data_IF_316342845660
#
_entry.id   IF_316342845660
#
_cell.length_a   1.000
_cell.length_b   1.000
_cell.length_c   1.000
_cell.angle_alpha   90.00
_cell.angle_beta   90.00
_cell.angle_gamma   90.00
#
_symmetry.space_group_name_H-M   'P 1'
#
loop_
_entity.id
_entity.type
_entity.pdbx_description
1 polymer ?
#
# COMPACT_ATOMS: atom_id res chain seq x y z
N UNK A 1 65.75 44.26 -25.57
CA UNK A 1 64.53 43.99 -26.05
C UNK A 1 63.79 42.74 -25.58
N UNK A 2 62.63 43.47 -24.80
CA UNK A 2 61.81 42.71 -24.86
C UNK A 2 61.68 42.02 -23.24
N UNK A 3 61.25 42.36 -21.93
CA UNK A 3 60.42 42.26 -21.17
C UNK A 3 59.57 40.82 -21.04
N UNK A 4 60.18 40.42 -19.74
CA UNK A 4 59.04 39.09 -19.33
C UNK A 4 58.31 39.58 -18.11
N UNK A 5 56.74 39.36 -17.88
CA UNK A 5 55.88 39.79 -17.44
C UNK A 5 55.73 38.70 -16.14
N UNK A 6 56.07 38.77 -15.19
CA UNK A 6 55.74 38.05 -13.73
C UNK A 6 54.40 37.74 -13.30
N UNK A 7 53.94 36.69 -13.73
CA UNK A 7 52.08 36.53 -13.02
C UNK A 7 52.39 36.07 -11.12
N UNK A 8 51.88 37.32 -10.64
CA UNK A 8 51.92 36.79 -9.12
C UNK A 8 50.50 36.27 -9.40
N UNK A 9 50.15 34.71 -8.52
CA UNK A 9 49.43 33.94 -8.10
C UNK A 9 48.95 34.33 -6.84
N UNK A 10 47.93 34.83 -7.05
CA UNK A 10 47.06 35.56 -5.38
C UNK A 10 46.37 33.77 -5.13
N UNK A 11 46.67 33.21 -4.40
CA UNK A 11 45.98 31.91 -3.34
C UNK A 11 44.76 32.70 -2.47
N UNK A 12 43.40 32.29 -3.06
CA UNK A 12 42.66 33.26 -2.17
C UNK A 12 42.10 31.98 -1.30
N UNK A 13 42.37 31.90 0.22
CA UNK A 13 41.76 31.56 1.37
C UNK A 13 40.55 31.67 1.51
N UNK A 14 39.65 30.22 1.30
CA UNK A 14 37.98 30.50 1.53
C UNK A 14 38.17 30.00 2.75
N UNK A 15 38.12 30.90 4.04
CA UNK A 15 37.87 30.42 5.28
C UNK A 15 36.30 29.95 5.16
N UNK A 16 35.79 28.35 5.11
CA UNK A 16 34.92 28.00 5.46
C UNK A 16 34.22 28.75 6.74
N UNK A 17 33.54 29.25 7.06
CA UNK A 17 32.82 29.61 8.53
C UNK A 17 31.64 28.72 8.22
N UNK A 18 31.77 27.69 9.11
CA UNK A 18 30.70 26.42 9.70
C UNK A 18 29.89 27.46 10.68
N UNK A 19 28.76 28.34 10.16
CA UNK A 19 27.32 28.93 10.74
C UNK A 19 26.97 27.08 11.83
N UNK A 20 27.05 27.17 12.59
CA UNK A 20 26.12 25.63 13.36
C UNK A 20 24.54 26.32 13.18
N UNK A 21 23.77 26.71 12.57
CA UNK A 21 22.29 27.07 12.90
C UNK A 21 21.64 25.64 13.88
N UNK A 22 21.78 26.22 15.47
CA UNK A 22 20.64 25.16 16.04
C UNK A 22 19.82 24.82 15.14
N UNK A 23 19.73 23.79 14.81
CA UNK A 23 17.87 23.35 14.97
C UNK A 23 17.44 23.38 15.61
N UNK A 24 16.35 24.35 15.76
CA UNK A 24 15.23 24.31 16.57
C UNK A 24 14.37 23.38 16.10
N UNK A 25 14.66 22.17 17.47
CA UNK A 25 13.45 21.07 17.41
C UNK A 25 11.88 21.83 17.14
N UNK A 26 11.23 21.41 15.60
CA UNK A 26 10.15 22.06 16.05
C UNK A 26 9.68 20.63 16.98
N UNK A 27 8.60 21.29 18.27
CA UNK A 27 7.82 20.81 18.89
C UNK A 27 6.95 20.08 18.44
N UNK A 28 7.20 18.52 18.68
CA UNK A 28 5.58 17.93 17.88
C UNK A 28 4.96 18.69 18.09
N UNK A 29 3.79 19.30 17.10
CA UNK A 29 2.55 19.30 17.20
C UNK A 29 1.69 18.32 18.15
N UNK A 30 0.24 18.70 18.25
CA UNK A 30 -0.32 17.79 19.04
C UNK A 30 -0.41 16.50 18.48
N UNK A 31 -0.39 15.21 18.63
CA UNK A 31 -0.68 14.07 18.00
C UNK A 31 -2.30 13.88 17.74
N UNK A 32 -2.56 13.30 16.60
CA UNK A 32 -4.06 12.90 16.68
C UNK A 32 -4.30 12.27 17.73
N UNK A 33 -5.46 11.34 17.42
CA UNK A 33 -6.59 11.05 18.36
C UNK A 33 -7.06 9.24 17.80
N UNK A 34 -7.57 8.29 18.62
CA UNK A 34 -8.17 7.62 18.14
C UNK A 34 -9.67 7.29 18.71
N UNK A 35 -10.46 7.20 17.17
CA UNK A 35 -11.84 6.94 17.52
C UNK A 35 -12.14 5.29 17.35
N UNK A 36 -12.91 4.64 17.93
CA UNK A 36 -13.66 3.61 17.74
C UNK A 36 -14.90 3.30 17.06
N UNK A 37 -14.98 2.07 16.40
CA UNK A 37 -16.78 1.82 15.71
C UNK A 37 -16.61 0.74 15.47
N UNK A 38 -17.82 0.36 15.27
CA UNK A 38 -18.58 -1.18 14.65
C UNK A 38 -19.26 -1.08 13.52
N UNK A 39 -18.99 -1.74 12.80
CA UNK A 39 -19.86 -1.88 11.10
C UNK A 39 -20.52 -3.06 11.22
N UNK A 40 -21.56 -3.62 11.05
CA UNK A 40 -22.15 -5.32 10.30
C UNK A 40 -22.97 -4.80 9.35
N UNK A 41 -23.18 -6.43 8.74
CA UNK A 41 -24.14 -6.65 8.02
C UNK A 41 -24.38 -8.24 8.26
N UNK A 42 -25.24 -8.66 7.55
CA UNK A 42 -25.43 -9.97 7.32
C UNK A 42 -24.48 -11.29 7.04
N UNK A 43 -23.27 -10.78 6.90
CA UNK A 43 -22.00 -11.42 7.31
C UNK A 43 -20.76 -11.52 8.36
N UNK A 44 -21.61 -10.38 9.45
CA UNK A 44 -21.06 -10.38 10.26
C UNK A 44 -20.71 -9.06 10.89
N UNK A 45 -19.67 -9.06 11.52
CA UNK A 45 -19.30 -7.73 12.72
C UNK A 45 -17.76 -7.25 12.19
N UNK A 46 -17.28 -6.10 12.13
CA UNK A 46 -16.09 -5.81 12.52
C UNK A 46 -15.98 -4.51 13.33
N UNK A 47 -15.16 -4.74 14.39
CA UNK A 47 -14.86 -3.36 15.03
C UNK A 47 -13.50 -3.00 14.28
N UNK A 48 -13.77 -1.16 14.62
CA UNK A 48 -12.53 -0.44 13.38
C UNK A 48 -12.24 0.62 14.51
N UNK A 49 -10.79 0.85 14.26
CA UNK A 49 -10.11 2.24 15.03
C UNK A 49 -9.80 3.40 13.74
N UNK A 50 -9.89 4.42 14.29
CA UNK A 50 -9.60 5.38 13.56
C UNK A 50 -8.68 6.53 13.68
N UNK A 51 -7.62 6.89 13.06
CA UNK A 51 -6.77 7.76 13.44
C UNK A 51 -7.05 8.83 12.98
N UNK A 52 -7.61 10.13 13.91
CA UNK A 52 -7.87 11.28 13.47
C UNK A 52 -6.56 12.38 13.50
N UNK A 53 -6.37 12.54 12.47
CA UNK A 53 -4.92 13.70 12.68
C UNK A 53 -5.57 15.10 13.65
N UNK A 54 -4.37 15.20 14.23
CA UNK A 54 -4.78 16.62 15.42
C UNK A 54 -5.01 17.95 14.49
N UNK A 55 -5.05 18.05 13.08
CA UNK A 55 -5.29 19.40 12.84
C UNK A 55 -6.72 19.00 11.39
N UNK A 56 -7.25 17.62 12.16
CA UNK A 56 -8.09 17.13 11.21
C UNK A 56 -9.42 18.11 11.50
N UNK A 57 -10.19 19.06 10.37
CA UNK A 57 -11.31 20.13 10.63
C UNK A 57 -12.64 19.90 9.54
N UNK A 58 -13.48 19.47 9.98
CA UNK A 58 -15.06 18.97 9.51
C UNK A 58 -15.02 19.90 7.98
N UNK A 59 -15.03 20.92 8.04
CA UNK A 59 -14.34 22.05 6.78
C UNK A 59 -13.84 21.52 5.72
N UNK A 60 -12.90 20.81 5.91
CA UNK A 60 -11.76 20.19 4.87
C UNK A 60 -11.77 18.87 4.63
N UNK A 61 -12.52 18.37 2.86
CA UNK A 61 -12.29 17.20 3.00
C UNK A 61 -11.18 16.29 2.77
N UNK A 62 -10.66 15.54 4.08
CA UNK A 62 -9.26 14.61 3.69
C UNK A 62 -9.23 13.56 3.14
N UNK A 63 -8.18 12.87 2.81
CA UNK A 63 -8.23 11.30 2.40
C UNK A 63 -8.23 10.08 3.21
N UNK A 64 -8.60 9.46 2.96
CA UNK A 64 -8.96 8.15 3.98
C UNK A 64 -7.77 6.82 3.63
N UNK A 65 -7.41 6.13 4.08
CA UNK A 65 -6.41 5.39 3.95
C UNK A 65 -7.13 4.09 4.66
N UNK A 66 -7.63 2.82 4.85
CA UNK A 66 -7.69 1.90 4.92
C UNK A 66 -6.75 0.92 4.99
N UNK A 67 -6.11 0.38 6.39
CA UNK A 67 -4.86 -0.31 6.72
C UNK A 67 -5.53 -1.92 7.10
N UNK A 68 -5.29 -2.43 6.48
CA UNK A 68 -5.77 -4.25 7.03
C UNK A 68 -4.37 -4.65 7.02
N UNK A 69 -4.82 -5.53 8.34
CA UNK A 69 -3.44 -6.12 9.62
C UNK A 69 -3.20 -7.55 9.17
N UNK A 70 -2.00 -7.79 9.35
CA UNK A 70 -1.63 -9.69 8.62
C UNK A 70 -2.07 -10.50 10.08
N UNK A 71 -1.92 -11.70 10.07
CA UNK A 71 -2.15 -12.64 10.85
C UNK A 71 -1.95 -12.74 12.17
N UNK A 72 -2.33 -12.92 13.02
CA UNK A 72 -1.59 -12.81 14.85
C UNK A 72 -1.75 -11.03 15.16
N UNK A 73 -2.16 -10.35 13.69
CA UNK A 73 -2.05 -8.62 14.54
C UNK A 73 -3.24 -8.42 14.57
N UNK A 74 -3.64 -6.94 14.98
CA UNK A 74 -4.54 -6.08 14.72
C UNK A 74 -4.50 -4.85 14.86
N UNK A 75 -5.52 -3.61 14.97
CA UNK A 75 -5.25 -2.65 14.39
C UNK A 75 -4.38 -1.76 15.39
N UNK A 76 -3.98 -1.69 16.68
CA UNK A 76 -3.15 -1.51 17.42
C UNK A 76 -1.28 -1.40 16.95
N UNK A 77 -1.29 -2.75 17.09
CA UNK A 77 0.11 -3.10 16.33
C UNK A 77 0.50 -2.56 14.84
N UNK A 78 -0.69 -2.56 14.20
CA UNK A 78 -1.20 -2.71 12.70
C UNK A 78 -0.50 -0.89 12.43
N UNK A 79 -1.21 -0.57 13.49
CA UNK A 79 -0.86 1.10 13.43
C UNK A 79 0.77 1.60 13.97
N UNK A 80 1.16 1.01 14.82
CA UNK A 80 2.36 1.28 15.47
C UNK A 80 3.66 0.18 14.56
N UNK A 81 3.20 -0.86 13.71
CA UNK A 81 4.23 -1.58 12.93
C UNK A 81 3.85 -0.82 11.49
N UNK A 82 3.14 -0.05 10.76
CA UNK A 82 3.76 0.87 9.75
C UNK A 82 3.70 2.12 10.01
N UNK A 83 3.25 2.77 11.18
CA UNK A 83 3.77 4.05 10.94
C UNK A 83 2.76 5.16 10.41
N UNK A 84 1.85 4.62 9.80
CA UNK A 84 0.73 5.45 9.66
C UNK A 84 0.16 6.64 10.03
N UNK A 85 0.12 6.39 11.12
CA UNK A 85 -0.14 7.77 12.04
C UNK A 85 0.74 8.81 12.25
N UNK A 86 1.72 8.65 12.46
CA UNK A 86 3.11 9.59 12.35
C UNK A 86 2.83 10.88 10.73
N UNK A 87 2.49 9.76 9.88
CA UNK A 87 2.40 10.11 8.48
C UNK A 87 1.20 10.89 8.24
N UNK A 88 0.00 10.55 8.93
CA UNK A 88 -1.39 10.95 8.84
C UNK A 88 -1.09 12.38 9.53
N UNK A 89 -0.68 12.59 10.54
CA UNK A 89 -0.13 13.80 11.50
C UNK A 89 0.28 14.52 10.60
N UNK A 90 1.13 14.24 9.48
CA UNK A 90 2.28 15.25 8.87
C UNK A 90 1.57 15.53 7.66
N UNK A 91 0.83 14.47 6.76
CA UNK A 91 0.17 15.06 5.71
C UNK A 91 -1.40 15.34 5.37
N UNK A 92 -1.67 15.20 6.44
CA UNK A 92 -3.39 15.44 6.19
C UNK A 92 -4.36 14.34 5.99
N UNK A 93 -4.30 13.14 6.04
CA UNK A 93 -5.44 11.87 6.38
C UNK A 93 -6.00 10.99 7.08
N UNK A 94 -7.09 10.49 7.06
CA UNK A 94 -7.66 9.72 7.95
C UNK A 94 -7.22 8.19 8.26
N UNK A 95 -7.25 7.02 8.81
CA UNK A 95 -6.36 5.84 8.92
C UNK A 95 -7.48 5.50 9.46
N UNK A 96 -7.80 4.42 9.08
CA UNK A 96 -9.16 3.38 9.70
C UNK A 96 -8.65 1.72 9.67
N UNK A 97 -8.51 1.17 10.42
CA UNK A 97 -7.59 -0.34 10.87
C UNK A 97 -8.66 -1.24 11.21
N UNK A 98 -9.58 -1.66 10.74
CA UNK A 98 -10.97 -2.59 11.05
C UNK A 98 -9.88 -3.75 11.92
N UNK A 99 -10.46 -4.62 12.50
CA UNK A 99 -9.86 -5.85 13.54
C UNK A 99 -10.56 -7.37 12.47
N UNK A 100 -10.17 -8.34 12.45
CA UNK A 100 -10.34 -9.15 12.19
C UNK A 100 -10.72 -10.23 13.69
N UNK A 101 -11.71 -10.52 13.84
CA UNK A 101 -12.14 -11.29 15.41
C UNK A 101 -11.93 -12.43 15.65
N UNK A 102 -11.32 -13.27 16.25
CA UNK A 102 -11.04 -14.79 16.38
C UNK A 102 -12.36 -15.60 16.38
N UNK A 103 -13.41 -15.44 16.08
CA UNK A 103 -14.63 -15.78 16.08
C UNK A 103 -14.83 -16.38 14.59
N UNK A 104 -14.28 -15.13 13.61
CA UNK A 104 -14.25 -15.38 12.31
C UNK A 104 -12.86 -15.83 11.75
N UNK A 105 -12.13 -16.32 12.67
CA UNK A 105 -10.57 -16.80 11.99
C UNK A 105 -9.95 -16.98 13.35
N UNK A 106 -9.52 -17.86 13.86
CA UNK A 106 -8.82 -18.55 15.30
C UNK A 106 -7.34 -17.42 15.45
N UNK A 107 -6.68 -17.27 13.86
CA UNK A 107 -5.57 -16.70 13.96
C UNK A 107 -5.75 -15.24 13.58
N UNK A 108 -6.90 -14.46 13.12
CA UNK A 108 -6.53 -12.99 13.31
C UNK A 108 -6.69 -12.66 11.82
N UNK A 109 -6.74 -13.79 10.70
CA UNK A 109 -6.22 -13.47 9.13
C UNK A 109 -7.37 -13.33 8.25
N UNK A 110 -7.32 -12.00 7.68
CA UNK A 110 -8.71 -12.38 6.96
C UNK A 110 -8.61 -13.29 5.77
N UNK A 111 -9.76 -13.64 6.18
CA UNK A 111 -10.27 -15.28 4.68
C UNK A 111 -10.35 -15.08 3.20
N UNK A 112 -8.94 -14.15 3.04
CA UNK A 112 -9.19 -13.50 1.57
C UNK A 112 -9.02 -14.97 0.20
N UNK A 113 -8.88 -16.51 0.98
CA UNK A 113 -8.95 -16.98 -0.14
C UNK A 113 -10.21 -18.11 -0.05
N UNK A 114 -11.21 -17.52 0.64
CA UNK A 114 -12.42 -17.82 0.68
C UNK A 114 -13.88 -17.66 -0.32
N UNK A 115 -14.39 -18.01 -1.67
CA UNK A 115 -14.90 -17.00 -2.30
C UNK A 115 -15.94 -16.46 -2.34
N UNK A 116 -16.80 -16.73 -0.88
CA UNK A 116 -17.71 -15.47 -0.59
C UNK A 116 -16.90 -14.52 0.32
N UNK A 117 -15.31 -14.07 0.18
CA UNK A 117 -14.62 -13.14 0.32
C UNK A 117 -14.08 -12.54 -0.99
N UNK A 118 -14.35 -13.07 -2.06
CA UNK A 118 -14.35 -12.55 -3.26
C UNK A 118 -14.50 -11.97 -4.41
N UNK A 119 -16.07 -11.55 -3.19
CA UNK A 119 -16.98 -11.09 -4.13
C UNK A 119 -17.59 -9.62 -4.26
N UNK A 120 -17.96 -8.75 -4.80
CA UNK A 120 -18.25 -7.30 -4.48
C UNK A 120 -19.76 -7.81 -3.67
N UNK A 121 -20.38 -7.23 -2.70
CA UNK A 121 -21.52 -7.39 -1.58
C UNK A 121 -21.96 -8.44 -0.89
N UNK A 122 -20.85 -9.14 -0.74
CA UNK A 122 -20.27 -10.61 0.18
C UNK A 122 -19.08 -10.50 1.11
N UNK A 123 -19.14 -11.27 2.11
CA UNK A 123 -18.02 -11.98 2.86
C UNK A 123 -17.46 -10.69 3.44
N UNK A 124 -16.33 -10.67 4.27
CA UNK A 124 -15.55 -9.68 4.83
C UNK A 124 -15.35 -8.37 3.61
N UNK A 125 -15.08 -8.80 2.33
CA UNK A 125 -14.96 -7.70 1.35
C UNK A 125 -16.50 -6.38 1.76
N UNK A 126 -17.44 -7.02 1.86
CA UNK A 126 -18.68 -6.31 2.14
C UNK A 126 -18.71 -5.56 3.65
N UNK A 127 -18.17 -6.20 4.55
CA UNK A 127 -17.84 -5.33 5.92
C UNK A 127 -16.90 -4.46 6.14
N UNK A 128 -15.71 -4.57 5.02
CA UNK A 128 -14.72 -3.36 5.25
C UNK A 128 -15.22 -2.44 3.93
N UNK A 129 -15.63 -2.90 2.91
CA UNK A 129 -16.40 -1.65 1.96
C UNK A 129 -17.58 -1.07 3.00
N UNK A 130 -18.54 -1.59 3.73
CA UNK A 130 -18.91 -0.86 4.81
C UNK A 130 -18.52 0.03 5.80
N UNK A 131 -17.12 -0.32 6.46
CA UNK A 131 -16.70 0.15 7.10
C UNK A 131 -16.06 1.55 6.25
N UNK A 132 -15.47 1.94 5.55
CA UNK A 132 -15.32 2.54 4.86
C UNK A 132 -16.25 3.73 4.50
N UNK A 133 -17.74 3.14 4.59
CA UNK A 133 -19.16 3.93 4.10
C UNK A 133 -19.14 4.63 5.22
N UNK A 134 -19.48 4.16 6.57
CA UNK A 134 -19.74 4.15 7.64
C UNK A 134 -18.00 5.75 8.04
N UNK A 135 -17.07 5.05 8.08
CA UNK A 135 -16.07 6.31 8.49
C UNK A 135 -16.40 7.77 7.50
N UNK A 136 -16.85 7.36 6.16
CA UNK A 136 -17.22 8.44 5.26
C UNK A 136 -18.59 9.44 5.98
N UNK A 137 -19.65 8.85 6.52
CA UNK A 137 -20.39 9.15 7.17
C UNK A 137 -20.26 10.01 8.32
N UNK A 138 -19.19 10.05 9.04
CA UNK A 138 -18.43 10.71 10.47
C UNK A 138 -17.52 11.49 10.30
N UNK A 139 -16.72 11.43 9.40
CA UNK A 139 -15.96 12.48 8.74
C UNK A 139 -16.14 12.98 6.93
N UNK A 140 -15.38 14.10 7.20
CA UNK A 140 -15.58 15.02 5.92
C UNK A 140 -14.25 14.39 5.16
N UNK A 141 -14.53 13.19 4.19
CA UNK A 141 -13.48 12.45 3.60
C UNK A 141 -14.22 12.80 1.89
N UNK A 142 -12.61 13.10 1.45
CA UNK A 142 -12.73 13.45 -0.35
C UNK A 142 -13.00 12.14 -0.93
N UNK A 143 -14.49 11.63 -1.12
CA UNK A 143 -14.71 10.64 -1.85
C UNK A 143 -13.87 10.41 -2.88
N UNK A 144 -12.79 10.78 -3.81
CA UNK A 144 -12.31 10.52 -4.72
C UNK A 144 -10.73 9.95 -4.23
N UNK A 145 -10.48 10.29 -2.95
CA UNK A 145 -8.97 9.95 -2.38
C UNK A 145 -9.34 9.11 -1.27
N UNK A 146 -9.84 7.87 -1.76
CA UNK A 146 -9.67 6.89 -0.44
C UNK A 146 -9.32 5.43 -1.00
N UNK A 147 -8.51 5.44 -0.44
CA UNK A 147 -7.26 3.91 -0.13
C UNK A 147 -7.37 3.10 0.40
N UNK A 148 -6.40 2.15 -0.45
CA UNK A 148 -6.36 0.82 1.16
C UNK A 148 -4.65 -0.34 0.43
N UNK A 149 -4.27 -0.21 1.72
CA UNK A 149 -3.41 -1.18 1.45
C UNK A 149 -2.65 -2.43 3.02
N UNK A 150 -2.32 -3.29 2.93
CA UNK A 150 -2.44 -4.29 4.08
C UNK A 150 -0.92 -5.14 3.92
N UNK A 151 -0.22 -6.30 4.71
CA UNK A 151 0.20 -6.68 4.58
C UNK A 151 -0.06 -8.18 4.99
N UNK A 152 0.36 -9.00 4.04
CA UNK A 152 0.09 -10.47 4.19
C UNK A 152 -1.06 -10.85 3.95
N UNK A 153 -1.94 -11.42 4.66
CA UNK A 153 -3.53 -11.73 4.62
C UNK A 153 -4.55 -10.54 4.38
N UNK A 154 -3.81 -9.16 5.02
CA UNK A 154 -4.07 -8.15 4.71
C UNK A 154 -4.30 -7.35 3.51
N UNK A 155 -2.73 -7.82 2.45
CA UNK A 155 -2.10 -7.70 1.76
C UNK A 155 -3.12 -8.38 0.85
N UNK A 156 -3.30 -9.56 0.82
CA UNK A 156 -4.20 -10.23 -0.45
C UNK A 156 -5.60 -9.77 -0.31
N UNK A 157 -6.65 -9.59 1.12
CA UNK A 157 -7.54 -9.15 0.90
C UNK A 157 -7.81 -7.46 0.37
N UNK A 158 -6.50 -6.52 0.63
CA UNK A 158 -6.26 -5.61 -0.01
C UNK A 158 -6.26 -5.52 -1.92
N UNK A 159 -5.99 -6.52 -2.17
CA UNK A 159 -6.17 -6.87 -3.78
C UNK A 159 -7.53 -7.50 -4.02
N UNK A 160 -8.50 -7.72 -3.20
CA UNK A 160 -9.89 -8.25 -3.39
C UNK A 160 -10.78 -6.58 -3.50
N UNK A 161 -10.48 -5.63 -2.49
CA UNK A 161 -11.03 -4.48 -2.27
C UNK A 161 -10.53 -3.78 -3.58
N UNK A 162 -9.70 -3.89 -4.31
CA UNK A 162 -9.22 -3.23 -5.60
C UNK A 162 -9.81 -3.48 -6.80
N UNK A 163 -9.89 -5.21 -6.73
CA UNK A 163 -10.55 -5.55 -7.53
C UNK A 163 -12.36 -5.41 -7.65
N UNK A 164 -12.86 -5.49 -6.42
CA UNK A 164 -14.49 -5.81 -6.16
C UNK A 164 -14.94 -4.28 -6.00
N UNK A 165 -13.85 -3.13 -6.10
CA UNK A 165 -14.84 -1.75 -5.45
C UNK A 165 -13.78 -0.35 -5.99
N UNK A 166 -13.64 -0.82 -7.06
CA UNK A 166 -12.53 -0.11 -7.77
C UNK A 166 -13.23 1.72 -7.68
N UNK A 167 -14.71 1.68 -7.97
CA UNK A 167 -15.70 2.76 -7.57
C UNK A 167 -15.34 3.07 -6.07
N UNK A 168 -14.84 2.79 -5.37
CA UNK A 168 -14.68 3.17 -4.12
C UNK A 168 -12.90 3.64 -3.75
N UNK A 169 -12.22 2.86 -4.18
CA UNK A 169 -10.89 2.89 -3.81
C UNK A 169 -10.08 3.72 -5.33
N UNK A 170 -9.67 4.29 -5.04
CA UNK A 170 -8.49 5.23 -6.26
C UNK A 170 -7.69 4.96 -6.26
N UNK A 171 -6.73 4.13 -5.35
CA UNK A 171 -5.28 3.32 -5.60
C UNK A 171 -5.10 2.28 -4.56
N UNK A 172 -4.24 1.20 -4.45
CA UNK A 172 -3.90 0.68 -3.07
C UNK A 172 -2.61 0.46 -3.25
N UNK A 173 -1.99 -0.50 -1.89
CA UNK A 173 -0.60 -0.82 -2.16
C UNK A 173 -0.64 -2.37 -1.51
N UNK A 174 0.34 -3.47 -1.80
CA UNK A 174 -0.35 -4.48 -1.53
C UNK A 174 1.23 -4.77 -0.76
N UNK A 175 1.55 -5.22 0.56
CA UNK A 175 2.49 -5.92 0.84
C UNK A 175 2.58 -7.22 1.24
N UNK A 176 3.63 -7.53 1.22
CA UNK A 176 4.17 -9.45 1.15
C UNK A 176 2.30 -9.91 1.01
N UNK A 177 1.72 -9.47 0.11
CA UNK A 177 0.50 -10.23 -0.25
C UNK A 177 0.55 -11.17 -1.17
N UNK A 178 -0.81 -11.19 -2.01
CA UNK A 178 -1.16 -11.66 -3.27
C UNK A 178 -2.24 -11.66 -4.09
N UNK A 179 -2.32 -11.94 -5.47
CA UNK A 179 -2.78 -11.01 -6.26
C UNK A 179 -4.53 -11.92 -6.21
N UNK A 180 -5.52 -11.16 -6.70
CA UNK A 180 -7.05 -11.30 -6.24
C UNK A 180 -7.25 -12.83 -6.51
N UNK A 181 -7.92 -13.29 -6.05
CA UNK A 181 -8.51 -14.92 -6.55
C UNK A 181 -7.17 -16.01 -6.89
N UNK A 182 -6.08 -15.62 -6.05
CA UNK A 182 -4.66 -16.22 -5.76
C UNK A 182 -5.05 -17.62 -5.53
N UNK A 183 -5.81 -17.67 -4.55
CA UNK A 183 -6.32 -19.31 -3.72
C UNK A 183 -7.93 -18.93 -3.89
N UNK A 184 -8.56 -20.16 -3.90
CA UNK A 184 -10.23 -20.07 -3.95
C UNK A 184 -10.51 -21.12 -2.71
N UNK A 185 -9.75 -21.72 -1.82
CA UNK A 185 -9.45 -23.33 -1.39
C UNK A 185 -8.34 -22.48 -0.16
N UNK A 186 -8.86 -23.14 1.32
CA UNK A 186 -8.08 -23.12 2.53
C UNK A 186 -6.40 -23.91 2.07
N UNK A 187 -6.52 -25.40 1.47
CA UNK A 187 -5.21 -25.64 1.09
C UNK A 187 -4.33 -25.23 0.16
N UNK A 188 -5.42 -24.84 -1.37
CA UNK A 188 -4.53 -23.75 -1.82
C UNK A 188 -4.16 -22.81 -1.63
N UNK A 189 -4.96 -22.06 -0.77
CA UNK A 189 -3.87 -20.80 -0.09
C UNK A 189 -2.34 -21.10 0.33
N UNK A 190 -2.17 -22.08 1.02
CA UNK A 190 -1.49 -22.97 1.49
C UNK A 190 -0.32 -22.94 0.56
N UNK A 191 -0.36 -23.60 -0.63
CA UNK A 191 0.21 -23.40 -1.78
C UNK A 191 0.87 -22.09 -2.22
N UNK A 192 -0.51 -21.38 -2.49
CA UNK A 192 0.18 -20.20 -3.12
C UNK A 192 1.31 -19.41 -2.14
N UNK A 193 0.61 -19.20 -0.97
CA UNK A 193 1.69 -18.74 -0.30
C UNK A 193 3.48 -19.07 -0.59
N UNK A 194 3.42 -20.99 -0.31
CA UNK A 194 4.69 -21.63 -0.71
C UNK A 194 5.39 -20.94 -2.17
N UNK A 195 4.72 -21.06 -3.19
CA UNK A 195 5.08 -21.18 -4.18
C UNK A 195 4.66 -20.48 -5.48
N UNK A 196 3.45 -19.39 -5.47
CA UNK A 196 2.47 -18.79 -5.93
C UNK A 196 1.66 -19.43 -6.36
N UNK A 197 0.61 -18.93 -6.66
CA UNK A 197 -1.15 -18.96 -7.28
C UNK A 197 -0.02 -19.86 -8.66
N UNK A 198 -1.51 -21.31 -8.80
CA UNK A 198 -1.89 -21.81 -9.95
C UNK A 198 -2.15 -21.14 -10.72
N UNK A 199 -3.16 -20.50 -10.84
CA UNK A 199 -4.11 -19.55 -11.23
C UNK A 199 -3.44 -18.58 -12.30
N UNK A 200 -3.15 -18.79 -13.51
CA UNK A 200 -2.97 -17.27 -14.47
C UNK A 200 -3.46 -15.51 -14.16
N UNK A 201 -2.42 -14.93 -13.62
CA UNK A 201 -2.44 -13.33 -13.30
C UNK A 201 -3.30 -13.22 -14.12
N UNK A 202 -3.05 -13.68 -15.42
CA UNK A 202 -4.23 -12.48 -16.67
C UNK A 202 -5.22 -13.04 -16.95
N UNK A 203 -5.54 -13.99 -16.29
CA UNK A 203 -7.14 -14.81 -15.60
C UNK A 203 -8.04 -14.21 -14.96
N UNK A 204 -7.15 -13.76 -13.74
CA UNK A 204 -7.58 -13.04 -12.46
C UNK A 204 -7.54 -11.50 -12.67
N UNK A 205 -6.55 -11.55 -13.44
CA UNK A 205 -6.93 -9.86 -14.44
C UNK A 205 -7.85 -9.44 -14.79
N UNK A 206 -8.23 -10.49 -15.65
CA UNK A 206 -10.05 -10.55 -16.12
C UNK A 206 -11.49 -10.60 -15.18
N UNK A 207 -11.12 -11.45 -14.58
CA UNK A 207 -12.35 -11.81 -13.23
C UNK A 207 -12.35 -10.59 -12.43
N UNK A 208 -10.87 -9.70 -11.78
CA UNK A 208 -10.71 -8.55 -11.24
C UNK A 208 -11.69 -7.59 -12.29
N UNK A 209 -11.51 -7.24 -12.75
CA UNK A 209 -12.16 -6.30 -14.07
C UNK A 209 -13.38 -6.02 -14.25
N UNK A 210 -13.97 -7.44 -13.84
CA UNK A 210 -15.17 -8.53 -14.20
C UNK A 210 -16.09 -7.53 -12.41
N UNK A 211 -15.52 -8.01 -11.47
CA UNK A 211 -15.37 -7.92 -10.56
C UNK A 211 -15.89 -6.33 -9.48
N UNK A 212 -15.35 -5.03 -10.85
CA UNK A 212 -15.27 -4.24 -10.18
C UNK A 212 -16.49 -3.19 -9.74
N UNK A 213 -17.91 -3.97 -10.44
CA UNK A 213 -19.15 -3.36 -9.74
C UNK A 213 -19.40 -2.04 -10.62
N UNK A 214 -18.32 -1.23 -11.51
CA UNK A 214 -18.04 0.01 -12.16
C UNK A 214 -19.03 -0.38 -13.32
N UNK A 215 -19.66 0.21 -13.97
CA UNK A 215 -20.42 0.41 -15.36
C UNK A 215 -18.86 0.30 -16.78
N UNK A 216 -18.49 1.43 -15.98
CA UNK A 216 -17.02 1.90 -16.45
C UNK A 216 -15.88 1.60 -15.74
N UNK A 217 -14.96 0.72 -15.81
CA UNK A 217 -14.28 0.21 -14.76
C UNK A 217 -13.17 1.41 -15.43
N UNK A 218 -12.22 1.85 -14.53
CA UNK A 218 -11.59 2.80 -14.73
C UNK A 218 -9.78 1.99 -13.96
N UNK A 219 -8.41 2.65 -14.92
CA UNK A 219 -7.40 2.01 -14.48
C UNK A 219 -7.10 2.13 -12.83
N UNK A 220 -6.73 0.79 -12.25
CA UNK A 220 -6.29 0.96 -10.63
C UNK A 220 -5.01 1.00 -10.23
N UNK A 221 -4.48 1.84 -10.27
CA UNK A 221 -3.23 2.23 -9.91
C UNK A 221 -2.88 1.42 -8.61
N UNK A 222 -1.72 0.30 -8.10
CA UNK A 222 -1.02 -0.70 -7.39
C UNK A 222 0.35 -0.21 -7.31
N UNK A 223 0.48 -0.07 -5.84
CA UNK A 223 2.15 -0.83 -5.37
C UNK A 223 2.17 -1.85 -4.52
N UNK A 224 3.21 -2.33 -5.21
CA UNK A 224 3.51 -3.59 -4.90
C UNK A 224 5.10 -3.49 -3.98
N UNK A 225 4.92 -4.36 -2.52
CA UNK A 225 6.14 -4.29 -1.98
C UNK A 225 6.67 -5.76 -1.41
N UNK A 226 7.54 -6.57 -1.91
CA UNK A 226 7.64 -8.14 -1.25
C UNK A 226 9.36 -7.98 -1.07
N UNK A 227 9.55 -8.46 0.06
CA UNK A 227 11.15 -8.90 0.57
C UNK A 227 11.36 -10.26 -0.26
N UNK A 228 12.94 -10.42 -0.95
CA UNK A 228 13.19 -11.52 -1.68
C UNK A 228 13.26 -12.45 -0.69
N UNK A 229 13.51 -12.60 0.40
CA UNK A 229 13.97 -14.04 1.35
C UNK A 229 12.42 -13.82 1.93
N UNK A 230 11.12 -13.38 1.50
CA UNK A 230 10.21 -13.90 2.36
C UNK A 230 9.95 -15.33 2.12
N UNK A 231 9.72 -16.13 3.44
CA UNK A 231 9.55 -17.87 3.70
C UNK A 231 8.03 -18.05 3.53
N UNK A 232 7.67 -17.08 4.19
CA UNK A 232 5.85 -17.16 4.52
C UNK A 232 5.04 -16.70 3.17
N UNK A 233 5.02 -16.11 2.56
CA UNK A 233 4.75 -15.49 1.29
C UNK A 233 5.59 -15.18 0.10
N UNK A 234 5.57 -16.02 -0.55
CA UNK A 234 7.22 -16.01 -1.89
C UNK A 234 6.61 -15.12 -2.66
N UNK A 235 7.88 -14.20 -2.82
CA UNK A 235 7.98 -13.36 -3.32
C UNK A 235 7.21 -13.33 -4.85
N UNK A 236 6.96 -14.12 -5.68
CA UNK A 236 6.45 -14.70 -7.06
C UNK A 236 4.72 -13.67 -6.66
N UNK A 237 4.15 -14.52 -5.11
CA UNK A 237 2.65 -13.67 -5.46
C UNK A 237 2.82 -12.10 -5.31
N UNK A 238 3.87 -11.48 -4.96
CA UNK A 238 4.04 -10.16 -5.64
C UNK A 238 4.04 -9.83 -7.35
N UNK A 239 4.79 -10.55 -7.76
CA UNK A 239 4.87 -10.32 -9.20
C UNK A 239 3.72 -10.93 -9.65
N UNK A 240 2.78 -11.82 -9.32
CA UNK A 240 1.51 -12.30 -9.90
C UNK A 240 0.64 -11.58 -9.40
N UNK A 241 0.65 -10.19 -8.42
CA UNK A 241 -0.08 -9.18 -8.05
C UNK A 241 -0.09 -8.18 -9.24
N UNK A 242 1.24 -7.94 -9.31
CA UNK A 242 1.68 -7.03 -10.16
C UNK A 242 0.92 -7.21 -11.82
N UNK A 243 1.48 -8.32 -12.11
CA UNK A 243 0.28 -8.57 -13.69
C UNK A 243 -0.69 -9.01 -13.65
N UNK A 244 -1.63 -9.43 -12.51
CA UNK A 244 -2.78 -9.41 -12.15
C UNK A 244 -3.43 -8.05 -12.81
N UNK A 245 -3.12 -7.42 -12.19
CA UNK A 245 -3.53 -5.79 -12.27
C UNK A 245 -3.03 -4.81 -13.16
N UNK A 246 -2.11 -5.22 -13.70
CA UNK A 246 -1.98 -4.78 -15.19
C UNK A 246 -2.55 -5.15 -16.45
N UNK A 247 -3.10 -6.50 -16.07
CA UNK A 247 -4.00 -6.89 -16.98
C UNK A 247 -5.48 -6.48 -16.72
N UNK A 248 -5.75 -6.35 -15.45
CA UNK A 248 -6.89 -5.59 -14.99
C UNK A 248 -6.66 -4.17 -15.64
N UNK A 249 -6.09 -3.55 -15.78
CA UNK A 249 -5.89 -1.83 -16.37
C UNK A 249 -5.93 -1.94 -18.09
N UNK A 250 -5.55 -2.93 -18.23
CA UNK A 250 -5.42 -3.32 -19.66
C UNK A 250 -6.36 -3.40 -20.36
N UNK A 251 -7.81 -4.19 -19.39
CA UNK A 251 -9.20 -4.19 -20.03
C UNK A 251 -10.21 -2.66 -19.40
N UNK A 252 -9.19 -2.39 -18.63
CA UNK A 252 -9.90 -0.69 -18.22
C UNK A 252 -10.03 0.35 -19.01
N UNK A 253 -9.09 0.31 -19.98
CA UNK A 253 -8.91 1.66 -20.49
C UNK A 253 -9.41 1.65 -21.65
N UNK A 254 -10.01 0.37 -22.58
CA UNK A 254 -11.05 0.24 -24.03
C UNK A 254 -11.47 -0.89 -23.84
N UNK A 255 -11.37 -1.39 -22.60
CA UNK A 255 -12.50 -2.98 -22.25
C UNK A 255 -12.25 -3.94 -23.32
N UNK A 256 -10.72 -3.75 -24.49
CA UNK A 256 -10.29 -4.83 -25.08
C UNK A 256 -9.13 -5.46 -24.61
N UNK A 257 -8.74 -6.60 -24.60
CA UNK A 257 -7.46 -7.82 -24.05
C UNK A 257 -6.38 -7.67 -25.76
N UNK A 258 -5.90 -6.30 -25.51
CA UNK A 258 -5.21 -6.15 -26.36
C UNK A 258 -3.43 -6.13 -26.28
N UNK A 259 -3.26 -6.22 -24.60
CA UNK A 259 -1.59 -5.50 -24.38
C UNK A 259 -1.39 -4.23 -24.66
N UNK A 260 -2.17 -3.12 -24.85
CA UNK A 260 -2.02 -2.07 -24.79
C UNK A 260 -1.46 -1.61 -23.11
N UNK A 261 -1.77 -2.24 -21.91
CA UNK A 261 -0.75 -2.49 -20.96
C UNK A 261 -0.38 -3.83 -20.59
N UNK A 262 1.37 -2.94 -20.87
CA UNK A 262 2.36 -4.43 -21.12
C UNK A 262 3.07 -4.77 -19.90
N UNK A 263 2.93 -6.22 -19.65
CA UNK A 263 3.51 -6.79 -18.20
C UNK A 263 5.32 -6.23 -18.51
N UNK A 264 5.68 -5.39 -19.14
CA UNK A 264 7.78 -5.09 -19.33
C UNK A 264 7.14 -3.18 -18.21
N UNK A 265 8.38 -3.34 -17.56
CA UNK A 265 9.08 -1.88 -16.50
C UNK A 265 9.24 -1.31 -17.86
N UNK A 266 8.62 0.01 -17.68
CA UNK A 266 9.25 1.39 -18.37
C UNK A 266 10.30 2.17 -17.68
N UNK A 267 10.31 1.18 -16.75
CA UNK A 267 12.03 2.03 -15.69
C UNK A 267 12.09 0.86 -14.96
N UNK A 268 13.19 0.80 -14.31
CA UNK A 268 13.72 -0.46 -13.53
C UNK A 268 15.01 0.64 -13.10
N UNK A 269 14.77 0.95 -11.55
CA UNK A 269 15.47 1.55 -10.24
C UNK A 269 15.85 0.81 -9.45
N UNK A 270 17.40 0.73 -9.20
CA UNK A 270 18.20 0.27 -7.98
C UNK A 270 18.13 0.63 -6.80
N UNK A 271 17.95 1.00 -5.39
CA UNK A 271 18.45 2.15 -4.50
C UNK A 271 18.92 1.02 -3.53
N UNK A 272 19.29 1.60 -2.53
CA UNK A 272 20.25 1.34 -1.33
C UNK A 272 19.57 2.09 -0.33
N UNK A 273 19.11 2.06 1.05
CA UNK A 273 18.59 2.65 1.87
C UNK A 273 20.31 2.75 3.09
N UNK A 274 20.47 4.33 3.32
CA UNK A 274 22.36 4.03 4.04
C UNK A 274 22.26 3.15 4.96
N UNK A 275 23.55 1.89 4.91
CA UNK A 275 23.52 1.17 5.85
C UNK A 275 22.45 0.15 6.12
N UNK A 276 21.52 0.34 5.37
CA UNK A 276 20.73 -0.57 5.13
C UNK A 276 20.27 -1.95 3.61
N UNK A 277 19.04 -1.86 3.43
CA UNK A 277 19.01 -3.26 2.28
C UNK A 277 18.74 -2.21 0.61
N UNK A 278 19.39 -3.00 0.06
CA UNK A 278 19.00 -2.73 -1.62
C UNK A 278 18.24 -3.09 -2.25
N UNK A 279 17.13 -2.56 -2.71
CA UNK A 279 16.24 -2.46 -3.05
C UNK A 279 16.46 -2.41 -4.70
N UNK A 280 14.89 -3.06 -5.58
CA UNK A 280 14.45 -2.48 -6.88
C UNK A 280 13.23 -2.23 -7.28
N UNK A 281 12.95 -1.37 -7.85
CA UNK A 281 11.53 -0.58 -8.43
C UNK A 281 11.52 -0.87 -9.89
N UNK A 282 10.45 -1.55 -10.13
CA UNK A 282 10.18 -1.71 -11.30
C UNK A 282 8.53 -1.25 -11.52
N UNK A 283 8.93 0.49 -12.61
CA UNK A 283 7.37 1.26 -12.67
C UNK A 283 7.15 0.72 -14.21
N UNK A 284 5.70 0.78 -13.96
CA UNK A 284 5.15 0.44 -14.80
C UNK A 284 4.08 1.85 -15.24
N UNK A 285 4.24 2.23 -16.60
CA UNK A 285 3.29 3.58 -17.11
C UNK A 285 2.69 3.13 -18.07
N UNK A 286 1.25 4.10 -18.54
CA UNK A 286 0.77 3.97 -20.00
C UNK A 286 -0.12 5.26 -19.58
N UNK A 287 -0.27 5.58 -20.33
CA UNK A 287 -0.68 7.41 -20.99
C UNK A 287 -0.60 8.23 -20.25
N UNK A 288 1.14 7.95 -20.01
CA UNK A 288 1.43 9.10 -18.63
C UNK A 288 1.16 8.90 -17.65
N UNK A 289 0.77 8.06 -17.46
CA UNK A 289 0.24 7.68 -15.51
C UNK A 289 1.16 6.11 -15.33
N UNK A 290 1.81 6.41 -13.88
CA UNK A 290 2.01 5.27 -12.78
C UNK A 290 0.97 4.15 -13.36
N UNK A 291 1.03 3.27 -13.47
CA UNK A 291 -0.04 2.02 -13.42
C UNK A 291 0.22 1.17 -12.13
N UNK A 292 1.50 0.87 -12.10
CA UNK A 292 2.25 -0.29 -10.94
C UNK A 292 3.58 0.25 -10.65
N UNK A 293 3.97 0.03 -9.65
CA UNK A 293 5.19 0.13 -8.77
C UNK A 293 5.42 -1.36 -7.84
N UNK A 294 6.65 -2.12 -8.51
CA UNK A 294 7.24 -3.21 -7.81
C UNK A 294 8.25 -2.94 -7.07
N UNK A 295 8.44 -2.84 -5.75
CA UNK A 295 9.56 -2.64 -4.49
C UNK A 295 9.74 -4.44 -4.15
N UNK A 296 10.81 -4.70 -4.87
CA UNK A 296 11.76 -5.92 -4.09
C UNK A 296 12.78 -5.59 -3.40
N UNK A 297 12.48 -5.87 -1.92
CA UNK A 297 13.49 -5.60 -1.25
C UNK A 297 14.39 -6.37 -0.76
N UNK A 298 15.83 -6.03 -1.22
CA UNK A 298 16.52 -7.49 -1.09
C UNK A 298 16.96 -8.27 0.48
N UNK A 299 16.94 -9.11 0.52
CA UNK A 299 17.58 -10.11 1.71
C UNK A 299 15.81 -9.70 2.85
N UNK A 300 14.92 -9.07 2.60
CA UNK A 300 14.13 -8.59 3.79
C UNK A 300 13.41 -10.19 3.56
N UNK A 301 12.87 -10.12 4.91
CA UNK A 301 12.03 -11.83 5.18
C UNK A 301 10.32 -11.16 4.61
N UNK A 302 9.19 -11.96 5.92
CA UNK A 302 8.23 -11.50 5.69
C UNK A 302 7.93 -10.11 6.96
N UNK A 303 7.94 -8.93 6.21
CA UNK A 303 8.13 -7.79 7.56
C UNK A 303 7.64 -6.53 6.95
N UNK A 304 6.69 -5.73 7.56
CA UNK A 304 6.98 -4.38 6.65
C UNK A 304 7.84 -3.45 6.67
N UNK A 305 8.19 -3.04 5.84
CA UNK A 305 9.85 -2.55 5.07
C UNK A 305 9.90 -0.98 5.72
N UNK A 306 10.96 -0.60 6.62
CA UNK A 306 11.36 0.82 6.99
C UNK A 306 10.81 0.98 7.96
N UNK A 307 10.20 -0.02 8.55
CA UNK A 307 9.38 0.11 10.50
C UNK A 307 10.18 0.33 11.32
N UNK A 308 10.67 1.20 12.01
CA UNK A 308 11.41 1.47 13.24
C UNK A 308 10.85 1.27 14.15
N UNK A 309 9.64 0.70 14.60
CA UNK A 309 8.83 0.37 15.35
C UNK A 309 9.51 -1.46 16.34
N UNK A 310 10.36 -1.69 16.28
CA UNK A 310 10.74 -2.86 16.98
C UNK A 310 10.17 -3.91 16.87
N UNK A 311 8.84 -3.74 16.53
CA UNK A 311 7.88 -5.11 16.49
C UNK A 311 7.80 -6.32 15.50
N UNK A 312 7.43 -7.45 15.64
CA UNK A 312 7.33 -8.45 14.81
C UNK A 312 7.28 -8.32 13.48
N UNK A 313 7.32 -8.98 12.79
CA UNK A 313 7.37 -8.82 11.12
C UNK A 313 7.32 -6.57 11.04
N UNK A 314 8.39 -6.81 11.19
CA UNK A 314 9.04 -4.93 10.82
C UNK A 314 10.66 -5.50 10.54
N UNK A 315 10.82 -4.64 9.22
CA UNK A 315 12.53 -4.84 9.09
C UNK A 315 12.92 -3.02 9.07
N UNK A 316 13.82 -2.46 9.74
CA UNK A 316 14.20 -1.43 9.99
C UNK A 316 15.32 -0.42 8.85
N UNK A 317 15.48 -2.10 7.96
CA UNK A 317 16.82 -1.46 6.96
C UNK A 317 16.15 -1.49 5.96
N UNK A 318 14.68 -2.01 5.64
CA UNK A 318 14.49 -1.69 4.25
C UNK A 318 13.83 -0.40 3.84
N UNK A 319 14.03 -0.19 2.75
CA UNK A 319 13.26 1.41 2.27
C UNK A 319 11.88 1.75 3.17
N UNK A 320 11.19 2.79 3.65
CA UNK A 320 10.03 3.08 4.03
C UNK A 320 9.42 2.95 2.91
N UNK A 321 8.31 1.85 3.44
CA UNK A 321 7.45 1.78 2.88
C UNK A 321 5.84 2.63 3.18
N UNK A 322 5.97 3.01 4.38
CA UNK A 322 5.27 3.59 4.75
C UNK A 322 4.63 5.01 4.00
N UNK A 323 6.07 5.49 3.78
CA UNK A 323 6.21 7.16 3.49
C UNK A 323 5.82 7.14 1.90
N UNK A 324 6.62 5.82 1.30
CA UNK A 324 6.18 5.70 -0.41
C UNK A 324 5.30 5.27 -0.30
N UNK A 325 4.35 4.38 0.36
CA UNK A 325 2.78 3.82 0.21
C UNK A 325 2.18 5.14 -0.02
N UNK A 326 2.78 6.28 0.86
CA UNK A 326 1.33 7.59 1.15
C UNK A 326 1.51 8.55 -0.38
N UNK A 327 2.39 8.76 -0.35
CA UNK A 327 3.33 9.47 -1.66
C UNK A 327 2.85 9.08 -2.98
N UNK A 328 2.56 7.25 -3.25
CA UNK A 328 2.27 7.20 -4.04
C UNK A 328 0.51 6.99 -4.77
N UNK A 329 0.11 6.62 -3.61
CA UNK A 329 -1.87 7.00 -2.97
C UNK A 329 -1.69 8.47 -3.65
N UNK A 330 -1.26 9.71 -2.74
CA UNK A 330 -1.80 10.76 -2.64
C UNK A 330 -2.15 11.54 -4.29
N UNK A 331 -1.08 10.97 -4.96
CA UNK A 331 -1.27 11.55 -6.33
C UNK A 331 -2.33 11.15 -7.19
N UNK A 332 -3.12 9.97 -6.27
CA UNK A 332 -4.16 9.23 -7.25
C UNK A 332 -5.44 9.77 -6.98
N UNK A 333 -6.37 9.80 -7.97
CA UNK A 333 -7.76 10.45 -7.62
C UNK A 333 -8.61 9.57 -8.41
N UNK A 334 -9.98 9.36 -7.96
CA UNK A 334 -10.81 8.64 -8.89
C UNK A 334 -11.54 9.54 -9.54
#
# INVERSE_FOLDING_TARGET
>A
MTSGIDSIKAALLVVCTWLATAGSALAAGPAGHWDVGLYGNVFGSREYQVWVPADYQESQPLPLLLVLHGCVNGPNLMGEASGFNEVADTEGFIVVYPRQNVTANPARCWNWQLPINQARGSGEASILAGVVGQVKAGYNIDPRRVYVTGISAGGAMTSIMLACYSDVFAAGAVHSGGMYKGATTVSGSAYALLAGSIYSPDSNGRLAWQCSGSPSPRPMPVLVFHGSADTTVNPVNGQQAVRQFLQTNDLADDGVDNDSVKYVPTSTFQGQVPGGRVYTVDTYTYGGRTLAQHYVVQGMGHAWSGSQSGLPFTDPKGPDATLITWLFLRDQQR
#
